data_IF_336394757836
#
_entry.id   IF_336394757836
#
_cell.length_a   1.000
_cell.length_b   1.000
_cell.length_c   1.000
_cell.angle_alpha   90.00
_cell.angle_beta   90.00
_cell.angle_gamma   90.00
#
_symmetry.space_group_name_H-M   'P 1'
#
loop_
_entity.id
_entity.type
_entity.pdbx_description
1 polymer ?
#
# COMPACT_ATOMS: atom_id res chain seq x y z
N UNK A 1 11.54 31.05 -10.19
CA UNK A 1 11.00 30.75 -12.02
C UNK A 1 12.25 30.56 -12.32
N UNK A 2 13.35 31.07 -12.17
CA UNK A 2 14.67 30.72 -12.91
C UNK A 2 14.37 29.45 -13.66
N UNK A 3 14.01 28.08 -13.62
CA UNK A 3 14.31 27.51 -14.27
C UNK A 3 13.37 27.23 -15.36
N UNK A 4 12.24 28.13 -15.05
CA UNK A 4 10.90 27.63 -15.88
C UNK A 4 11.41 29.19 -17.29
N UNK A 5 11.74 30.23 -16.89
CA UNK A 5 12.21 30.99 -17.22
C UNK A 5 13.62 30.93 -18.31
N UNK A 6 14.34 29.63 -18.46
CA UNK A 6 15.21 29.26 -19.60
C UNK A 6 14.45 28.46 -20.87
N UNK A 7 13.25 28.41 -20.35
CA UNK A 7 12.53 27.79 -21.59
C UNK A 7 11.05 28.57 -22.01
N UNK A 8 10.51 29.16 -21.63
CA UNK A 8 10.16 30.41 -21.70
C UNK A 8 9.91 31.62 -20.83
N UNK A 9 9.56 32.56 -21.60
CA UNK A 9 9.48 34.03 -21.21
C UNK A 9 7.79 34.34 -20.35
N UNK A 10 8.10 33.98 -18.87
CA UNK A 10 7.14 34.39 -18.09
C UNK A 10 7.31 35.82 -17.77
N UNK A 11 6.70 36.99 -18.28
CA UNK A 11 7.13 37.99 -17.35
C UNK A 11 6.13 38.70 -16.41
N UNK A 12 6.48 39.02 -14.84
CA UNK A 12 5.93 39.53 -13.71
C UNK A 12 6.22 37.99 -12.40
N UNK A 13 4.96 38.73 -11.72
CA UNK A 13 5.25 37.06 -10.60
C UNK A 13 4.24 36.61 -10.57
N UNK A 14 4.10 35.34 -10.13
CA UNK A 14 2.44 34.25 -9.60
C UNK A 14 1.96 35.35 -9.12
N UNK A 15 0.67 35.79 -9.34
CA UNK A 15 -0.24 36.21 -8.66
C UNK A 15 -0.83 35.38 -6.97
N UNK A 16 -0.86 34.31 -7.74
CA UNK A 16 -1.29 32.77 -6.63
C UNK A 16 -0.03 31.40 -6.80
N UNK A 17 0.38 31.05 -5.42
CA UNK A 17 1.09 29.83 -5.86
C UNK A 17 0.65 28.58 -4.51
N UNK A 18 0.69 27.65 -4.90
CA UNK A 18 0.53 26.66 -4.06
C UNK A 18 1.79 25.39 -4.01
N UNK A 19 2.12 25.19 -2.72
CA UNK A 19 3.21 24.83 -2.32
C UNK A 19 2.89 23.41 -2.00
N UNK A 20 2.89 22.39 -2.25
CA UNK A 20 2.68 20.85 -1.88
C UNK A 20 3.76 20.04 -1.41
N UNK A 21 4.62 19.98 -0.21
CA UNK A 21 6.22 18.85 -0.30
C UNK A 21 5.34 17.09 0.12
N UNK A 22 5.89 16.71 -0.75
CA UNK A 22 6.20 14.66 -0.50
C UNK A 22 6.64 14.51 0.12
N UNK A 23 6.74 14.35 1.08
CA UNK A 23 7.99 13.37 1.70
C UNK A 23 8.02 11.96 1.75
N UNK A 24 8.97 11.32 1.10
CA UNK A 24 9.23 10.19 0.83
C UNK A 24 7.89 9.33 0.15
N UNK A 25 7.13 10.00 -0.73
CA UNK A 25 6.40 9.73 -1.53
C UNK A 25 6.18 9.04 -2.77
N UNK A 26 7.23 8.54 -3.14
CA UNK A 26 8.07 7.78 -4.24
C UNK A 26 8.66 6.69 -4.10
N UNK A 27 7.67 5.50 -3.50
CA UNK A 27 8.80 4.49 -3.93
C UNK A 27 9.86 4.04 -4.61
N UNK A 28 10.58 3.57 -4.12
CA UNK A 28 12.19 3.24 -4.97
C UNK A 28 11.87 1.68 -4.96
N UNK A 29 12.19 1.27 -6.47
CA UNK A 29 12.45 -0.38 -6.55
C UNK A 29 13.57 -0.60 -7.21
N UNK A 30 14.64 -0.48 -5.98
CA UNK A 30 16.17 -0.77 -6.42
C UNK A 30 16.26 -2.14 -6.61
N UNK A 31 17.20 -2.80 -7.55
CA UNK A 31 17.82 -3.97 -7.86
C UNK A 31 17.45 -5.01 -6.22
N UNK A 32 16.75 -6.25 -6.87
CA UNK A 32 16.42 -7.49 -5.58
C UNK A 32 15.68 -6.75 -5.04
N UNK A 33 14.26 -6.05 -5.48
CA UNK A 33 12.96 -5.63 -4.82
C UNK A 33 12.28 -6.23 -4.61
N UNK A 34 11.93 -7.32 -6.37
CA UNK A 34 11.00 -8.61 -6.18
C UNK A 34 11.41 -9.79 -5.44
N UNK A 35 12.60 -10.03 -5.27
CA UNK A 35 13.75 -11.21 -3.87
C UNK A 35 13.11 -10.62 -2.52
N UNK A 36 13.16 -9.66 -2.19
CA UNK A 36 13.03 -8.91 -1.24
C UNK A 36 11.27 -9.54 -1.04
N UNK A 37 10.81 -8.74 -1.77
CA UNK A 37 9.29 -8.88 -1.58
C UNK A 37 8.54 -10.46 -1.84
N UNK A 38 9.11 -11.06 -2.26
CA UNK A 38 9.05 -12.96 -2.86
C UNK A 38 9.45 -13.27 -0.90
N UNK A 39 10.51 -12.84 -0.89
CA UNK A 39 10.77 -13.44 0.93
C UNK A 39 9.70 -13.03 2.13
N UNK A 40 9.62 -11.71 1.97
CA UNK A 40 8.28 -11.01 2.94
C UNK A 40 7.22 -11.85 2.60
N UNK A 41 6.48 -11.92 1.32
CA UNK A 41 5.21 -12.78 1.32
C UNK A 41 5.34 -14.25 1.87
N UNK A 42 6.54 -15.11 1.84
CA UNK A 42 6.91 -16.33 2.19
C UNK A 42 7.04 -16.30 3.92
N UNK A 43 7.58 -15.47 4.44
CA UNK A 43 7.46 -15.02 5.78
C UNK A 43 6.58 -14.71 6.62
N UNK A 44 5.88 -13.77 5.80
CA UNK A 44 3.79 -13.22 6.38
C UNK A 44 3.57 -14.63 6.49
N UNK A 45 2.86 -15.40 5.32
CA UNK A 45 2.60 -17.18 4.94
C UNK A 45 2.89 -17.40 6.40
N UNK A 46 3.71 -17.80 6.89
CA UNK A 46 4.44 -18.68 8.19
C UNK A 46 3.91 -18.19 9.26
N UNK A 47 4.12 -16.34 9.60
CA UNK A 47 4.24 -15.92 10.94
C UNK A 47 2.73 -15.49 11.06
N UNK A 48 2.29 -14.77 10.17
CA UNK A 48 0.84 -14.36 10.38
C UNK A 48 0.27 -14.07 9.33
N UNK A 49 -0.47 -15.44 8.81
CA UNK A 49 -1.30 -15.84 8.35
C UNK A 49 -2.62 -15.00 8.65
N UNK A 50 -3.39 -14.74 7.52
CA UNK A 50 -4.76 -13.78 7.19
C UNK A 50 -4.25 -12.43 6.97
N UNK A 51 -2.72 -12.08 6.96
CA UNK A 51 -2.36 -11.01 6.66
C UNK A 51 -1.89 -10.82 5.55
N UNK A 52 -2.61 -10.17 4.43
CA UNK A 52 -1.94 -9.41 3.41
C UNK A 52 -1.42 -7.69 2.37
N UNK A 53 -0.46 -7.75 1.90
CA UNK A 53 0.06 -6.66 1.23
C UNK A 53 -0.53 -5.77 0.18
N UNK A 54 -0.75 -4.94 -0.11
CA UNK A 54 -1.46 -4.16 -1.16
C UNK A 54 -0.87 -2.96 -1.08
N UNK A 55 -0.55 -2.48 -2.31
CA UNK A 55 -0.39 -0.70 -2.68
C UNK A 55 1.22 -0.60 -3.30
N UNK A 56 1.63 0.84 -3.14
CA UNK A 56 2.29 1.04 -4.33
C UNK A 56 3.98 0.61 -3.69
N UNK A 57 4.36 0.24 -2.74
CA UNK A 57 5.29 -0.08 -1.96
C UNK A 57 5.55 -1.99 -2.67
N UNK A 58 4.56 -2.21 -3.29
CA UNK A 58 5.06 -3.71 -3.26
C UNK A 58 5.02 -4.06 -5.14
N UNK A 59 3.98 -3.99 -5.45
CA UNK A 59 3.83 -4.47 -6.83
C UNK A 59 3.02 -3.86 -8.17
N UNK A 60 3.59 -2.21 -7.90
CA UNK A 60 3.63 -1.74 -8.98
C UNK A 60 3.13 -0.31 -8.20
N UNK A 61 3.75 0.91 -8.94
CA UNK A 61 3.70 1.84 -8.54
C UNK A 61 2.12 2.99 -9.05
N UNK A 62 1.48 2.60 -10.35
CA UNK A 62 0.68 3.24 -10.81
C UNK A 62 -0.96 3.11 -10.22
N UNK A 63 -1.82 3.92 -10.13
CA UNK A 63 -2.92 4.05 -9.34
C UNK A 63 -3.56 2.86 -9.59
N UNK A 64 -4.07 2.60 -10.96
CA UNK A 64 -3.96 0.96 -11.35
C UNK A 64 -4.09 -0.19 -11.07
N UNK A 65 -2.47 -0.51 -10.53
CA UNK A 65 -1.98 -1.92 -10.31
C UNK A 65 -2.13 -1.39 -8.35
N UNK A 66 -2.35 -0.21 -8.07
CA UNK A 66 -2.56 -0.27 -6.51
C UNK A 66 -4.08 -0.79 -6.32
N UNK A 67 -4.88 -0.19 -7.08
CA UNK A 67 -6.29 -0.84 -7.34
C UNK A 67 -6.36 -2.51 -7.32
N UNK A 68 -6.17 -3.18 -8.62
CA UNK A 68 -5.73 -4.16 -8.64
C UNK A 68 -4.88 -5.24 -7.56
N UNK A 69 -4.21 -4.70 -6.85
CA UNK A 69 -3.60 -4.94 -5.41
C UNK A 69 -4.65 -5.12 -4.35
N UNK A 70 -5.54 -4.04 -4.53
CA UNK A 70 -6.16 -4.12 -2.81
C UNK A 70 -7.55 -4.77 -3.60
N UNK A 71 -8.25 -4.91 -4.77
CA UNK A 71 -8.91 -6.01 -5.12
C UNK A 71 -8.77 -7.62 -4.77
N UNK A 72 -7.20 -7.84 -5.23
CA UNK A 72 -6.52 -9.14 -4.82
C UNK A 72 -6.40 -8.92 -3.41
N UNK A 73 -6.02 -8.31 -2.46
CA UNK A 73 -5.80 -8.89 -0.88
C UNK A 73 -7.74 -8.97 -0.65
N UNK A 74 -8.47 -7.83 -1.04
CA UNK A 74 -9.90 -8.24 -0.82
C UNK A 74 -10.47 -10.12 -0.66
N UNK A 75 -10.40 -10.27 -2.13
CA UNK A 75 -9.95 -11.95 -2.41
C UNK A 75 -9.77 -12.97 -1.15
N UNK A 76 -8.65 -12.39 -1.04
CA UNK A 76 -7.53 -13.40 -0.48
C UNK A 76 -7.54 -13.12 1.09
N UNK A 77 -8.43 -12.45 1.60
CA UNK A 77 -9.04 -11.92 3.25
C UNK A 77 -10.20 -12.64 3.25
N UNK A 78 -10.92 -12.91 1.99
CA UNK A 78 -12.34 -13.38 2.10
C UNK A 78 -12.51 -14.92 2.44
N UNK A 79 -11.23 -15.49 1.03
CA UNK A 79 -11.18 -17.11 1.18
C UNK A 79 -10.53 -17.22 2.14
N UNK A 80 -9.63 -16.72 3.28
CA UNK A 80 -9.23 -17.14 4.27
C UNK A 80 -10.24 -16.98 5.52
N UNK A 81 -11.00 -15.83 5.53
CA UNK A 81 -12.29 -16.06 6.85
C UNK A 81 -13.11 -16.89 6.60
N UNK A 82 -13.33 -17.46 5.22
CA UNK A 82 -14.22 -18.65 5.15
C UNK A 82 -13.80 -20.39 5.30
N UNK A 83 -12.49 -20.19 5.66
CA UNK A 83 -11.91 -21.31 5.68
C UNK A 83 -11.80 -21.48 7.30
N UNK A 84 -11.29 -20.40 7.94
CA UNK A 84 -11.16 -20.19 9.32
C UNK A 84 -12.22 -20.67 10.54
N UNK A 85 -11.93 -21.58 11.32
CA UNK A 85 -13.59 -22.22 11.68
C UNK A 85 -14.14 -20.86 12.39
N UNK A 86 -15.16 -20.74 12.74
CA UNK A 86 -15.42 -19.52 13.64
C UNK A 86 -15.43 -20.17 15.30
N UNK A 87 -14.50 -19.65 15.82
CA UNK A 87 -14.25 -20.22 17.37
C UNK A 87 -15.83 -19.33 17.73
N UNK A 88 -16.11 -20.28 18.11
CA UNK A 88 -17.69 -19.42 18.88
C UNK A 88 -17.70 -18.73 19.90
N UNK A 89 -17.67 -17.55 19.69
CA UNK A 89 -17.16 -16.57 20.81
C UNK A 89 -18.59 -16.30 22.07
N UNK A 90 -18.49 -17.31 22.19
CA UNK A 90 -19.91 -17.88 23.47
C UNK A 90 -19.28 -17.81 25.08
N UNK A 91 -18.01 -18.44 24.98
CA UNK A 91 -17.45 -18.66 26.45
C UNK A 91 -16.67 -17.47 26.93
N UNK A 92 -16.53 -16.39 26.72
CA UNK A 92 -16.39 -15.24 27.00
C UNK A 92 -17.50 -14.41 27.85
N UNK A 93 -18.50 -14.75 27.80
CA UNK A 93 -19.61 -13.75 28.17
C UNK A 93 -20.59 -14.36 29.51
N UNK A 94 -20.20 -15.86 29.72
CA UNK A 94 -20.78 -16.62 30.54
C UNK A 94 -20.32 -16.46 31.57
N UNK A 95 -18.39 -15.77 32.22
CA UNK A 95 -17.58 -15.91 33.30
C UNK A 95 -18.49 -14.15 33.88
N UNK A 96 -19.28 -13.19 33.29
CA UNK A 96 -19.75 -12.34 33.95
C UNK A 96 -21.30 -11.94 34.53
N UNK A 97 -21.46 -13.57 34.79
CA UNK A 97 -22.88 -13.06 35.73
C UNK A 97 -22.86 -14.29 36.91
#
# INVERSE_FOLDING_TARGET
MDDLNKVMNIAGQPEFAVISRWKRAMPQYTVGHRERLAKIKEQMASELPGVFLAGSSYEGLGLPDCIDQGEKAVRDVLLYLQQAPVQQTSDLYSSVR
#
